data_IF_748454789525
#
_entry.id   IF_748454789525
#
_cell.length_a   1.000
_cell.length_b   1.000
_cell.length_c   1.000
_cell.angle_alpha   90.00
_cell.angle_beta   90.00
_cell.angle_gamma   90.00
#
_symmetry.space_group_name_H-M   'P 1'
#
loop_
_entity.id
_entity.type
_entity.pdbx_description
1 polymer ?
#
# COMPACT_ATOMS: atom_id res chain seq x y z
N UNK A 1 -13.63 -27.09 11.12
CA UNK A 1 -12.30 -27.44 11.19
C UNK A 1 -11.26 -26.04 10.86
N UNK A 2 -11.03 -25.52 11.68
CA UNK A 2 -10.13 -24.44 11.67
C UNK A 2 -9.04 -25.05 10.36
N UNK A 3 -8.67 -24.61 9.67
CA UNK A 3 -7.81 -24.17 8.60
C UNK A 3 -7.12 -23.38 9.00
N UNK A 4 -6.17 -24.64 9.53
CA UNK A 4 -4.15 -24.37 10.06
C UNK A 4 -3.51 -23.25 9.00
N UNK A 5 -3.56 -22.32 9.35
CA UNK A 5 -3.08 -20.99 8.42
C UNK A 5 -2.00 -21.38 9.25
N UNK A 6 -0.96 -21.70 8.09
CA UNK A 6 0.64 -21.52 8.14
C UNK A 6 1.12 -20.17 8.57
N UNK A 7 1.71 -19.46 8.98
CA UNK A 7 2.91 -18.06 8.39
C UNK A 7 3.57 -18.64 7.81
N UNK A 8 3.54 -18.99 6.45
CA UNK A 8 4.89 -19.65 5.20
C UNK A 8 5.45 -18.04 5.15
N UNK A 9 7.10 -18.03 4.86
CA UNK A 9 7.65 -17.26 3.79
C UNK A 9 7.15 -16.61 2.85
N UNK A 10 7.28 -15.61 2.88
CA UNK A 10 7.00 -14.41 1.56
C UNK A 10 7.92 -13.13 1.67
N UNK A 11 8.18 -12.82 0.57
CA UNK A 11 9.33 -11.73 0.27
C UNK A 11 8.38 -10.53 0.03
N UNK A 12 8.18 -9.13 0.69
CA UNK A 12 8.16 -8.09 -0.35
C UNK A 12 9.12 -6.88 -0.04
N UNK A 13 9.16 -5.81 -0.79
CA UNK A 13 9.82 -4.42 -0.69
C UNK A 13 9.69 -4.27 0.99
N UNK A 14 8.44 -3.66 1.35
CA UNK A 14 7.97 -3.61 2.97
C UNK A 14 8.61 -3.74 3.62
N UNK A 15 9.03 -5.52 4.07
CA UNK A 15 9.67 -6.39 4.36
C UNK A 15 10.98 -6.35 4.30
N UNK A 16 11.55 -6.40 3.05
CA UNK A 16 12.99 -6.09 3.54
C UNK A 16 13.35 -4.73 4.06
N UNK A 17 12.68 -3.45 3.90
CA UNK A 17 13.04 -2.43 4.48
C UNK A 17 12.83 -2.31 6.22
N UNK A 18 11.93 -3.31 6.60
CA UNK A 18 11.61 -3.69 8.17
C UNK A 18 12.81 -4.70 8.55
N UNK A 19 13.19 -5.41 7.99
CA UNK A 19 14.62 -6.20 7.91
C UNK A 19 15.54 -5.50 8.15
N UNK A 20 16.03 -4.38 7.20
CA UNK A 20 17.30 -4.04 6.98
C UNK A 20 16.87 -3.00 8.47
N UNK A 21 16.09 -2.00 8.66
CA UNK A 21 15.93 -0.59 9.65
C UNK A 21 15.84 -1.45 10.95
N UNK A 22 15.53 -2.68 11.46
CA UNK A 22 15.78 -3.37 12.71
C UNK A 22 15.30 -4.90 12.71
N UNK A 23 16.06 -5.57 12.70
CA UNK A 23 15.13 -7.67 13.11
C UNK A 23 14.47 -7.57 14.18
N UNK A 24 14.21 -6.96 15.09
CA UNK A 24 13.79 -7.08 16.07
C UNK A 24 12.21 -6.31 15.75
N UNK A 25 12.18 -5.44 14.91
CA UNK A 25 10.75 -4.81 14.39
C UNK A 25 10.42 -6.28 13.35
N UNK A 26 10.82 -6.56 12.79
CA UNK A 26 10.90 -7.46 11.80
C UNK A 26 10.32 -8.99 12.25
N UNK A 27 10.97 -9.30 13.58
CA UNK A 27 10.60 -10.45 14.54
C UNK A 27 8.59 -10.03 14.32
N UNK A 28 8.24 -8.66 15.27
CA UNK A 28 7.28 -8.67 15.35
C UNK A 28 6.15 -8.44 14.55
N UNK A 29 6.54 -7.85 12.95
CA UNK A 29 5.74 -7.68 12.64
C UNK A 29 5.74 -8.40 11.31
N UNK A 30 6.38 -9.95 11.54
CA UNK A 30 6.13 -10.63 10.70
C UNK A 30 5.87 -12.14 10.91
N UNK A 31 6.43 -12.31 12.56
CA UNK A 31 5.62 -13.78 13.40
C UNK A 31 5.50 -12.88 14.81
N UNK A 32 5.79 -12.45 15.43
CA UNK A 32 5.69 -12.27 16.94
C UNK A 32 4.18 -12.19 16.77
N UNK A 33 3.22 -11.52 15.93
CA UNK A 33 1.89 -11.16 16.27
C UNK A 33 1.43 -12.32 15.82
N UNK A 34 1.49 -13.46 15.17
CA UNK A 34 0.80 -14.62 14.73
C UNK A 34 -0.33 -15.42 16.11
N UNK A 35 -1.19 -15.46 15.40
CA UNK A 35 -2.21 -16.42 16.50
C UNK A 35 -2.76 -15.20 17.62
N UNK A 36 -2.34 -13.84 17.27
CA UNK A 36 -2.25 -12.85 18.27
C UNK A 36 -4.26 -12.60 17.81
N UNK A 37 -4.77 -13.29 17.17
CA UNK A 37 -6.48 -12.83 17.18
C UNK A 37 -7.53 -14.05 17.49
N UNK A 38 -6.63 -15.38 17.78
CA UNK A 38 -7.42 -16.10 18.73
C UNK A 38 -7.53 -15.53 19.91
N UNK A 39 -8.79 -16.50 21.02
CA UNK A 39 -9.21 -16.15 21.90
C UNK A 39 -8.05 -16.51 23.61
N UNK A 40 -7.19 -17.43 22.74
CA UNK A 40 -6.65 -18.21 24.22
C UNK A 40 -5.23 -18.34 23.80
N UNK A 41 -5.05 -16.89 23.48
CA UNK A 41 -3.00 -16.57 23.52
C UNK A 41 -2.73 -15.79 24.56
N UNK A 42 -1.36 -15.77 24.51
CA UNK A 42 -0.14 -14.94 25.50
C UNK A 42 -0.66 -13.56 24.82
N UNK A 43 -0.98 -12.73 26.57
CA UNK A 43 -1.82 -11.57 26.63
C UNK A 43 -0.01 -10.87 25.39
N UNK A 44 0.97 -10.98 25.38
CA UNK A 44 2.04 -10.58 24.78
C UNK A 44 1.81 -10.62 23.72
N UNK A 45 1.24 -11.70 22.85
CA UNK A 45 1.20 -12.22 21.74
C UNK A 45 -0.17 -10.89 20.83
N UNK A 46 -1.12 -11.04 22.35
CA UNK A 46 -2.47 -10.43 21.68
C UNK A 46 -2.07 -8.58 21.41
N UNK A 47 -1.08 -8.34 22.44
CA UNK A 47 -0.82 -6.76 22.36
C UNK A 47 0.05 -6.23 20.60
N UNK A 48 1.02 -7.51 20.71
CA UNK A 48 2.14 -7.62 19.25
C UNK A 48 0.94 -7.46 18.19
N UNK A 49 0.10 -7.96 18.09
CA UNK A 49 -0.71 -8.11 16.91
C UNK A 49 -2.11 -6.77 16.93
N UNK A 50 -2.23 -6.47 18.16
CA UNK A 50 -2.94 -4.98 18.19
C UNK A 50 -1.93 -3.81 17.47
N UNK A 51 -1.21 -4.19 18.40
CA UNK A 51 0.25 -2.90 17.76
C UNK A 51 0.48 -2.69 16.17
N UNK A 52 0.37 -3.82 15.61
CA UNK A 52 0.40 -4.18 14.26
C UNK A 52 -0.64 -3.84 13.03
N UNK A 53 -1.53 -4.01 13.98
CA UNK A 53 -2.87 -2.74 13.20
C UNK A 53 -3.34 -1.50 13.55
N UNK A 54 -2.35 -0.95 14.41
CA UNK A 54 -2.33 0.37 14.37
C UNK A 54 -1.57 1.20 13.42
N UNK A 55 -2.09 2.44 13.28
CA UNK A 55 -1.11 3.23 12.38
C UNK A 55 -0.62 4.70 13.05
N UNK A 56 0.32 4.94 12.76
CA UNK A 56 0.46 6.28 13.06
C UNK A 56 0.06 7.56 12.24
N UNK A 57 -0.06 9.01 12.58
CA UNK A 57 -0.44 9.84 11.50
C UNK A 57 -0.02 10.29 10.38
N UNK A 58 1.15 9.67 10.63
CA UNK A 58 1.80 10.03 9.22
C UNK A 58 1.73 8.69 7.67
N UNK A 59 1.82 7.72 8.53
CA UNK A 59 1.02 6.40 7.38
C UNK A 59 -0.38 6.41 7.41
N UNK A 60 -1.32 6.96 8.25
CA UNK A 60 -2.68 7.11 8.04
C UNK A 60 -2.61 8.30 6.79
N UNK A 61 -2.15 9.51 6.96
CA UNK A 61 -2.24 10.12 6.04
C UNK A 61 -1.47 9.79 4.36
N UNK A 62 -1.10 8.74 3.93
CA UNK A 62 -0.63 8.32 3.25
C UNK A 62 -1.74 7.38 2.57
N UNK A 63 -2.00 6.83 3.69
CA UNK A 63 -2.95 5.40 3.43
C UNK A 63 -4.08 6.50 2.31
N UNK A 64 -4.78 7.68 3.07
CA UNK A 64 -6.10 8.15 2.44
C UNK A 64 -5.62 8.76 1.75
N UNK A 65 -4.49 9.34 1.37
CA UNK A 65 -3.79 10.14 -0.41
C UNK A 65 -4.29 9.09 -1.31
N UNK A 66 -3.63 7.65 -0.83
CA UNK A 66 -3.64 6.67 -2.20
C UNK A 66 -4.86 6.35 -2.45
N UNK A 67 -5.84 6.53 -1.37
CA UNK A 67 -7.43 5.23 -1.27
C UNK A 67 -8.21 6.54 -2.12
N UNK A 68 -8.19 7.68 -1.67
CA UNK A 68 -8.67 8.96 -2.65
C UNK A 68 -8.18 8.69 -4.05
N UNK A 69 -6.72 9.00 -4.66
CA UNK A 69 -6.47 8.93 -5.57
C UNK A 69 -6.70 7.35 -6.53
N UNK A 70 -6.91 6.36 -5.77
CA UNK A 70 -7.27 5.05 -6.44
C UNK A 70 -9.19 5.06 -6.87
N UNK A 71 -9.37 5.82 -5.79
CA UNK A 71 -11.11 6.59 -5.78
C UNK A 71 -11.15 7.26 -7.13
N UNK A 72 -10.70 8.14 -6.84
CA UNK A 72 -10.51 9.25 -8.29
C UNK A 72 -10.32 8.90 -9.90
N UNK A 73 -9.20 7.58 -9.62
CA UNK A 73 -9.17 6.95 -11.26
C UNK A 73 -9.88 6.27 -11.38
N UNK A 74 -10.34 5.34 -10.60
CA UNK A 74 -11.55 4.30 -10.82
C UNK A 74 -12.48 4.77 -10.91
N UNK A 75 -12.95 6.33 -10.64
CA UNK A 75 -14.53 6.85 -10.92
C UNK A 75 -14.15 7.72 -12.70
N UNK A 76 -12.67 7.84 -12.66
CA UNK A 76 -12.60 8.53 -14.34
C UNK A 76 -12.99 7.60 -15.19
N UNK A 77 -11.98 6.14 -14.69
CA UNK A 77 -12.26 4.88 -15.72
C UNK A 77 -13.32 4.39 -16.11
N UNK A 78 -14.32 4.83 -15.23
CA UNK A 78 -15.96 4.33 -15.37
C UNK A 78 -16.86 5.41 -15.67
N UNK A 79 -16.41 6.66 -16.27
CA UNK A 79 -17.47 7.18 -16.95
C UNK A 79 -18.05 8.01 -15.98
N UNK A 80 -17.47 8.23 -14.86
CA UNK A 80 -17.74 9.26 -13.85
C UNK A 80 -17.51 10.36 -13.21
N UNK A 81 -18.38 11.45 -13.32
CA UNK A 81 -18.08 12.78 -13.10
C UNK A 81 -18.71 13.20 -11.41
N UNK A 82 -17.06 13.21 -10.68
CA UNK A 82 -16.93 13.65 -8.99
C UNK A 82 -17.32 15.13 -8.67
N UNK A 83 -18.55 15.44 -8.24
CA UNK A 83 -18.07 17.10 -8.17
C UNK A 83 -16.78 16.94 -7.24
N UNK A 84 -16.17 18.25 -6.90
CA UNK A 84 -15.02 18.36 -6.67
C UNK A 84 -15.30 18.73 -4.69
N UNK A 85 -16.48 19.23 -4.35
CA UNK A 85 -16.71 20.01 -2.95
C UNK A 85 -16.92 18.79 -2.51
N UNK A 86 -17.61 17.72 -2.76
CA UNK A 86 -18.33 16.59 -2.42
C UNK A 86 -17.38 15.41 -2.21
N UNK A 87 -16.55 15.33 -2.96
CA UNK A 87 -15.35 14.83 -2.79
C UNK A 87 -14.48 15.04 -1.82
N UNK A 88 -14.32 16.10 -1.53
CA UNK A 88 -13.33 16.91 -0.34
C UNK A 88 -14.13 16.57 0.86
N UNK A 89 -15.50 16.55 0.75
CA UNK A 89 -16.23 16.63 1.78
C UNK A 89 -16.04 15.18 2.63
N UNK A 90 -16.17 14.26 1.52
CA UNK A 90 -16.14 12.82 2.31
C UNK A 90 -14.61 12.47 2.15
N UNK A 91 -13.69 12.90 2.01
CA UNK A 91 -12.39 12.71 2.17
C UNK A 91 -12.15 13.26 3.76
N UNK A 92 -12.65 13.96 4.01
CA UNK A 92 -12.53 15.39 5.55
C UNK A 92 -13.46 14.16 6.23
N UNK A 93 -14.93 13.50 5.78
CA UNK A 93 -15.48 12.66 6.54
C UNK A 93 -14.78 11.41 7.50
N UNK A 94 -14.18 10.54 5.99
CA UNK A 94 -13.42 9.66 6.65
C UNK A 94 -12.37 9.91 7.73
N UNK A 95 -11.80 11.10 7.41
CA UNK A 95 -10.47 11.93 7.80
C UNK A 95 -11.28 11.46 9.62
N UNK A 96 -12.18 12.56 10.10
CA UNK A 96 -13.36 12.41 11.01
C UNK A 96 -13.59 11.65 11.65
N UNK A 97 -14.10 10.38 11.03
CA UNK A 97 -14.86 9.25 11.03
C UNK A 97 -13.79 8.30 11.91
N UNK A 98 -12.68 8.16 11.18
CA UNK A 98 -11.54 7.49 11.80
C UNK A 98 -10.87 7.69 13.07
N UNK A 99 -10.51 8.78 12.95
CA UNK A 99 -10.31 9.65 14.20
C UNK A 99 -11.08 9.41 15.40
N UNK A 100 -12.28 9.34 15.21
CA UNK A 100 -13.31 9.14 16.11
C UNK A 100 -12.99 7.78 16.73
N UNK A 101 -13.37 6.87 15.66
CA UNK A 101 -13.10 5.67 16.01
C UNK A 101 -12.00 5.15 17.00
N UNK A 102 -11.02 6.26 16.06
CA UNK A 102 -9.57 5.80 17.25
C UNK A 102 -9.89 6.13 18.49
N UNK A 103 -10.63 7.35 18.72
CA UNK A 103 -10.21 7.84 20.10
C UNK A 103 -11.57 6.79 21.02
N UNK A 104 -12.36 6.31 20.31
CA UNK A 104 -13.32 5.48 20.99
C UNK A 104 -12.34 4.07 21.63
N UNK A 105 -11.57 3.92 21.57
CA UNK A 105 -10.46 3.13 21.82
C UNK A 105 -10.91 1.66 21.52
N UNK A 106 -11.70 0.80 20.53
CA UNK A 106 -12.54 -0.32 20.27
C UNK A 106 -11.84 -0.92 19.36
N UNK A 107 -10.86 -0.60 18.74
CA UNK A 107 -9.17 -1.01 18.95
C UNK A 107 -9.04 -1.90 19.36
N UNK A 108 -8.87 -1.61 20.44
CA UNK A 108 -8.10 -2.59 21.87
C UNK A 108 -8.65 -3.77 22.47
N UNK A 109 -9.96 -3.81 21.63
CA UNK A 109 -10.58 -5.23 21.72
C UNK A 109 -11.19 -5.68 20.20
N UNK A 110 -10.91 -4.54 19.59
CA UNK A 110 -11.47 -5.76 18.57
C UNK A 110 -10.30 -5.31 17.12
N UNK A 111 -8.84 -5.12 17.17
CA UNK A 111 -7.73 -4.14 15.82
C UNK A 111 -8.29 -4.59 14.40
N UNK A 112 -9.31 -5.63 13.93
CA UNK A 112 -8.95 -5.61 12.71
C UNK A 112 -9.95 -5.28 12.23
N UNK A 113 -10.73 -4.84 13.07
CA UNK A 113 -12.44 -4.55 12.43
C UNK A 113 -12.68 -2.67 12.73
N UNK A 114 -11.50 -2.02 13.96
CA UNK A 114 -11.48 -0.86 14.07
C UNK A 114 -10.16 0.08 13.85
N UNK A 115 -10.29 0.79 13.21
CA UNK A 115 -9.06 1.88 13.10
C UNK A 115 -8.69 2.48 14.08
N UNK A 116 -7.17 2.52 14.23
CA UNK A 116 -6.71 2.96 15.64
C UNK A 116 -5.78 3.65 15.41
N UNK A 117 -4.85 5.04 15.86
CA UNK A 117 -3.97 5.49 15.77
C UNK A 117 -2.79 4.97 17.08
N UNK A 118 -1.44 5.03 16.74
CA UNK A 118 -0.40 4.77 17.56
C UNK A 118 -0.15 6.06 18.56
N UNK A 119 -0.39 7.34 18.43
CA UNK A 119 -0.72 8.47 19.44
C UNK A 119 -1.94 7.97 19.82
N UNK A 120 -3.13 7.83 20.01
CA UNK A 120 -4.01 7.66 20.83
C UNK A 120 -3.88 6.53 21.67
N UNK A 121 -3.14 5.22 21.19
CA UNK A 121 -2.80 4.12 22.27
C UNK A 121 -1.94 4.66 22.94
N UNK A 122 -0.53 5.16 23.22
CA UNK A 122 -0.06 5.83 23.62
C UNK A 122 -0.28 7.29 24.76
N UNK A 123 -1.10 7.91 23.91
CA UNK A 123 -1.59 8.53 25.30
C UNK A 123 -0.83 9.74 24.90
N UNK A 124 -0.44 9.87 23.33
CA UNK A 124 0.47 10.82 23.16
C UNK A 124 -0.01 12.34 22.75
N UNK A 125 -0.07 13.04 23.70
CA UNK A 125 -0.37 14.70 23.33
C UNK A 125 -0.13 15.25 21.64
N UNK A 126 -0.94 15.72 21.50
CA UNK A 126 -1.07 15.95 19.88
C UNK A 126 -1.43 17.17 19.88
N UNK A 127 -1.08 17.80 19.50
CA UNK A 127 -1.84 19.20 19.28
C UNK A 127 -2.99 19.71 17.87
N UNK A 128 -3.99 19.89 18.04
CA UNK A 128 -4.97 20.68 17.69
C UNK A 128 -4.75 20.87 16.24
N UNK A 129 -4.05 21.82 16.62
CA UNK A 129 -2.93 22.65 15.05
C UNK A 129 -2.70 21.37 14.17
N UNK A 130 -2.01 20.25 14.83
CA UNK A 130 -1.10 19.05 14.02
C UNK A 130 -2.38 18.38 13.44
N UNK A 131 -3.38 18.15 13.98
CA UNK A 131 -4.52 17.41 13.19
C UNK A 131 -4.93 18.08 12.21
N UNK A 132 -5.06 19.68 12.25
CA UNK A 132 -5.64 20.27 11.38
C UNK A 132 -4.95 20.85 9.86
N UNK A 133 -3.20 20.58 10.39
CA UNK A 133 -2.64 20.18 9.76
C UNK A 133 -2.57 19.39 8.69
N UNK A 134 -2.38 18.04 9.59
CA UNK A 134 -2.62 16.91 8.60
C UNK A 134 -3.73 16.80 7.47
N UNK A 135 -4.97 16.99 8.07
CA UNK A 135 -6.45 16.72 7.12
C UNK A 135 -5.97 17.90 5.90
N UNK A 136 -5.25 19.08 6.03
CA UNK A 136 -5.07 20.24 5.24
C UNK A 136 -4.16 20.01 4.31
N UNK A 137 -3.19 19.03 4.57
CA UNK A 137 -1.91 18.59 3.77
C UNK A 137 -2.71 17.30 2.89
N UNK A 138 -3.31 16.60 3.21
CA UNK A 138 -4.59 15.59 2.60
C UNK A 138 -5.38 16.54 1.54
N UNK A 139 -5.78 17.62 1.69
CA UNK A 139 -6.83 17.97 0.17
C UNK A 139 -5.90 18.93 -0.42
N UNK A 140 -5.00 19.25 0.11
CA UNK A 140 -3.38 20.15 -0.72
C UNK A 140 -3.25 18.63 -1.74
N UNK A 141 -2.85 17.36 -1.20
CA UNK A 141 -2.01 16.97 -2.07
C UNK A 141 -3.13 16.50 -3.31
N UNK A 142 -4.35 16.03 -2.76
CA UNK A 142 -5.37 15.87 -3.48
C UNK A 142 -5.61 16.65 -5.08
N UNK A 143 -5.53 18.14 -4.29
CA UNK A 143 -5.94 19.31 -5.37
C UNK A 143 -4.22 19.07 -6.67
N UNK A 144 -3.49 19.12 -5.90
CA UNK A 144 -2.36 18.84 -6.61
C UNK A 144 -2.26 17.62 -7.85
N UNK A 145 -3.10 16.36 -7.11
CA UNK A 145 -3.19 15.42 -7.89
C UNK A 145 -4.00 15.73 -9.25
N UNK A 146 -5.34 16.20 -8.81
CA UNK A 146 -6.09 16.91 -9.85
C UNK A 146 -5.94 18.02 -11.02
N UNK A 147 -4.86 18.81 -10.28
CA UNK A 147 -4.25 20.19 -10.98
C UNK A 147 -3.07 19.21 -11.90
N UNK A 148 -2.80 18.06 -11.69
CA UNK A 148 -1.68 17.93 -12.45
C UNK A 148 -1.59 17.55 -13.67
N UNK A 149 -0.51 17.80 -14.48
CA UNK A 149 -0.27 17.25 -16.26
C UNK A 149 -0.89 15.30 -16.10
N UNK A 150 -0.31 15.12 -15.15
CA UNK A 150 -0.49 13.26 -14.84
C UNK A 150 -1.68 12.82 -15.42
N UNK A 151 -2.98 14.08 -14.34
CA UNK A 151 -4.41 13.74 -13.85
C UNK A 151 -4.87 13.89 -15.44
N UNK A 152 -4.77 15.04 -16.10
CA UNK A 152 -5.11 15.29 -17.22
C UNK A 152 -4.94 14.27 -18.78
N UNK A 153 -3.81 13.91 -18.28
CA UNK A 153 -3.25 12.30 -19.20
C UNK A 153 -4.19 11.29 -18.65
N UNK A 154 -4.34 10.98 -17.66
CA UNK A 154 -5.19 10.07 -17.49
C UNK A 154 -6.70 10.04 -17.82
N UNK A 155 -7.07 11.32 -18.25
CA UNK A 155 -8.79 11.63 -18.82
C UNK A 155 -8.93 10.99 -20.14
N UNK A 156 -8.12 10.10 -20.82
CA UNK A 156 -7.88 9.80 -22.48
C UNK A 156 -7.80 8.06 -21.89
N UNK A 157 -7.75 7.54 -20.83
CA UNK A 157 -7.91 6.67 -20.26
C UNK A 157 -9.19 6.06 -20.37
N UNK A 158 -9.42 4.61 -20.60
CA UNK A 158 -10.61 3.71 -20.63
C UNK A 158 -9.91 2.80 -19.21
N UNK A 159 -11.09 1.95 -19.09
CA UNK A 159 -11.09 0.60 -18.06
C UNK A 159 -10.23 -0.35 -18.78
N UNK A 160 -10.16 -0.42 -20.00
CA UNK A 160 -9.74 -1.41 -21.14
C UNK A 160 -8.12 -1.52 -20.64
N UNK A 161 -7.57 0.06 -20.75
CA UNK A 161 -6.25 0.60 -20.52
C UNK A 161 -5.60 -0.17 -19.33
N UNK A 162 -6.63 -0.18 -17.97
CA UNK A 162 -5.99 -0.28 -17.09
C UNK A 162 -5.31 -1.25 -16.60
N UNK A 163 -4.22 -1.91 -16.64
CA UNK A 163 -3.69 -3.06 -15.91
C UNK A 163 -3.76 -3.42 -14.47
N UNK A 164 -3.61 -2.85 -13.85
CA UNK A 164 -3.54 -2.59 -12.04
C UNK A 164 -4.23 -0.99 -11.52
N UNK A 165 -4.59 -1.23 -10.86
CA UNK A 165 -5.26 -0.14 -9.40
C UNK A 165 -4.78 -0.36 -8.45
N UNK A 166 -4.12 -0.04 -7.05
CA UNK A 166 -4.26 0.19 -5.85
C UNK A 166 -5.84 0.28 -5.14
N UNK A 167 -6.59 -0.76 -4.68
CA UNK A 167 -7.77 -0.54 -3.74
C UNK A 167 -8.30 -1.64 -3.06
N UNK A 168 -8.35 -1.51 -1.96
CA UNK A 168 -8.88 -2.58 -1.08
C UNK A 168 -9.71 -1.61 -0.71
N UNK A 169 -10.85 -1.49 -1.55
CA UNK A 169 -12.02 -0.67 -0.40
C UNK A 169 -12.59 -1.25 0.34
N UNK A 170 -12.56 -2.38 0.29
CA UNK A 170 -13.44 -3.93 1.23
C UNK A 170 -14.07 -3.12 2.81
N UNK A 171 -12.50 -1.87 3.36
CA UNK A 171 -13.27 -2.02 4.70
C UNK A 171 -13.81 -0.36 5.23
N UNK A 172 -13.65 0.45 3.64
CA UNK A 172 -13.93 2.00 3.66
C UNK A 172 -15.29 1.96 3.27
N UNK A 173 -15.93 0.72 2.85
CA UNK A 173 -16.93 0.94 2.02
C UNK A 173 -18.58 1.87 2.02
N UNK A 174 -18.61 2.52 2.93
CA UNK A 174 -19.77 3.14 3.45
C UNK A 174 -19.49 5.00 2.75
N UNK A 175 -18.52 5.42 2.76
CA UNK A 175 -18.28 6.73 2.75
C UNK A 175 -18.09 7.10 1.00
N UNK A 176 -17.47 6.16 0.09
CA UNK A 176 -17.00 6.22 -1.05
C UNK A 176 -18.63 6.05 -1.82
N UNK A 177 -19.21 4.83 -1.51
CA UNK A 177 -20.70 4.49 -1.66
C UNK A 177 -21.60 5.87 -1.80
N UNK A 178 -21.56 6.47 -0.53
CA UNK A 178 -22.42 7.81 -0.32
C UNK A 178 -21.88 8.64 -1.49
N UNK A 179 -20.54 8.99 -2.08
CA UNK A 179 -20.49 9.75 -3.33
C UNK A 179 -20.73 9.24 -4.54
N UNK A 180 -20.73 7.99 -4.69
CA UNK A 180 -21.17 7.13 -5.75
C UNK A 180 -21.67 5.99 -5.61
N UNK A 181 -23.23 5.91 -5.21
CA UNK A 181 -23.62 5.18 -5.03
C UNK A 181 -23.59 3.84 -6.15
N UNK A 182 -23.43 4.31 -7.45
CA UNK A 182 -23.75 2.96 -8.68
C UNK A 182 -22.04 2.77 -8.65
N UNK A 183 -21.04 3.04 -8.30
CA UNK A 183 -20.03 2.53 -8.72
C UNK A 183 -19.85 0.71 -8.24
N UNK A 184 -19.85 0.28 -9.15
CA UNK A 184 -19.89 -0.95 -9.05
C UNK A 184 -18.80 -2.01 -8.28
N UNK A 185 -19.05 -2.66 -7.07
CA UNK A 185 -17.79 -2.91 -6.69
C UNK A 185 -16.74 -3.27 -7.71
N UNK A 186 -15.55 -3.58 -6.80
CA UNK A 186 -14.02 -3.62 -7.38
C UNK A 186 -14.03 -4.74 -8.02
N UNK A 187 -14.85 -5.78 -8.50
CA UNK A 187 -15.25 -6.87 -8.86
C UNK A 187 -14.29 -7.41 -10.57
N UNK A 188 -14.97 -6.05 -10.84
CA UNK A 188 -14.57 -5.97 -12.27
C UNK A 188 -13.58 -5.79 -13.20
N UNK A 189 -12.48 -5.32 -12.40
CA UNK A 189 -10.36 -5.06 -12.92
C UNK A 189 -10.35 -6.52 -13.39
N UNK A 190 -9.94 -6.34 -15.00
CA UNK A 190 -9.81 -7.50 -15.32
C UNK A 190 -8.46 -8.34 -15.14
N UNK A 191 -7.70 -7.69 -14.58
CA UNK A 191 -6.55 -8.78 -13.56
C UNK A 191 -5.61 -8.39 -12.52
N UNK A 192 -5.84 -7.69 -11.45
CA UNK A 192 -5.11 -7.62 -10.27
C UNK A 192 -5.77 -7.33 -8.76
N UNK A 193 -5.86 -8.32 -8.22
CA UNK A 193 -5.99 -8.16 -6.66
C UNK A 193 -5.01 -7.12 -6.42
N UNK A 194 -5.42 -6.11 -5.31
CA UNK A 194 -4.66 -4.90 -4.62
C UNK A 194 -3.15 -5.12 -4.04
N UNK A 195 -3.13 -6.62 -3.96
CA UNK A 195 -2.21 -7.21 -3.72
C UNK A 195 -1.79 -8.39 -4.74
N UNK A 196 -0.95 -8.72 -5.33
CA UNK A 196 -0.52 -9.46 -6.26
C UNK A 196 0.99 -10.62 -5.56
N UNK A 197 1.26 -11.76 -6.41
CA UNK A 197 2.23 -12.53 -5.81
C UNK A 197 2.62 -12.90 -7.19
N UNK A 198 4.10 -12.53 -7.33
CA UNK A 198 4.66 -14.21 -8.49
C UNK A 198 5.41 -14.97 -7.36
N UNK A 199 6.47 -16.33 -7.68
CA UNK A 199 7.27 -17.14 -7.65
C UNK A 199 8.46 -16.66 -8.45
N UNK A 200 9.78 -16.49 -7.19
CA UNK A 200 11.12 -15.90 -7.88
C UNK A 200 11.59 -17.30 -7.15
N UNK A 201 12.23 -18.22 -8.16
CA UNK A 201 13.31 -19.51 -7.62
C UNK A 201 12.37 -20.24 -6.42
N UNK A 202 11.06 -20.66 -5.69
CA UNK A 202 10.74 -20.99 -5.24
C UNK A 202 9.55 -20.28 -4.70
N UNK A 203 10.28 -18.68 -4.54
CA UNK A 203 9.76 -17.71 -3.14
C UNK A 203 9.07 -17.16 -3.08
N UNK A 204 7.73 -17.13 -2.79
CA UNK A 204 6.59 -15.99 -2.93
C UNK A 204 7.20 -14.85 -2.62
N UNK A 205 6.61 -13.88 -3.97
CA UNK A 205 7.31 -12.45 -3.68
C UNK A 205 5.69 -11.36 -4.24
N UNK A 206 5.54 -10.81 -3.13
CA UNK A 206 3.89 -9.75 -2.70
C UNK A 206 4.58 -8.48 -3.43
N UNK A 207 3.16 -8.42 -4.57
CA UNK A 207 3.45 -7.10 -5.08
C UNK A 207 1.80 -6.55 -5.44
N UNK A 208 2.49 -4.82 -5.08
CA UNK A 208 1.27 -3.99 -4.52
C UNK A 208 1.62 -2.74 -5.75
N UNK A 209 1.38 -2.58 -6.80
CA UNK A 209 0.69 -1.88 -7.63
C UNK A 209 0.20 -0.33 -7.67
N UNK A 210 0.39 0.30 -7.07
CA UNK A 210 -0.33 1.60 -7.35
C UNK A 210 -1.46 1.68 -8.30
N UNK A 211 -0.60 2.29 -9.36
CA UNK A 211 -1.63 2.43 -10.60
C UNK A 211 -0.91 1.56 -11.88
N UNK A 212 -1.46 1.03 -13.01
CA UNK A 212 -0.54 0.78 -13.89
C UNK A 212 -1.43 0.29 -15.01
N UNK A 213 -1.25 0.87 -16.37
CA UNK A 213 -1.61 1.22 -17.93
C UNK A 213 -1.15 0.89 -18.76
N UNK A 214 -1.56 0.21 -19.69
CA UNK A 214 -1.27 0.05 -21.47
C UNK A 214 -1.23 1.68 -22.36
N UNK A 215 -0.74 1.87 -22.97
CA UNK A 215 -0.33 3.26 -24.32
C UNK A 215 -0.81 2.27 -25.56
N UNK A 216 -1.65 3.31 -26.36
CA UNK A 216 -2.12 2.59 -27.74
C UNK A 216 -0.87 2.12 -28.42
N UNK A 217 0.10 2.44 -28.26
CA UNK A 217 2.25 1.86 -28.52
C UNK A 217 2.12 0.45 -27.94
N UNK A 218 1.89 -0.12 -27.18
CA UNK A 218 1.29 -1.39 -26.49
C UNK A 218 2.34 -0.99 -25.10
N UNK A 219 3.59 0.13 -25.11
CA UNK A 219 4.10 0.71 -23.29
C UNK A 219 3.27 0.81 -22.41
N UNK A 220 3.79 -0.10 -21.08
CA UNK A 220 3.26 0.21 -20.11
C UNK A 220 3.79 0.57 -19.02
N UNK A 221 3.14 1.56 -18.54
CA UNK A 221 3.20 3.23 -17.27
C UNK A 221 3.27 2.00 -15.92
N UNK A 222 3.70 1.97 -15.13
CA UNK A 222 4.08 1.18 -13.36
C UNK A 222 4.21 2.94 -12.78
N UNK A 223 3.01 2.96 -12.10
CA UNK A 223 3.40 4.21 -11.18
C UNK A 223 3.38 3.58 -9.41
N UNK A 224 4.15 4.69 -8.80
CA UNK A 224 3.99 4.51 -7.27
C UNK A 224 3.98 6.32 -6.94
N UNK A 225 3.09 6.05 -5.63
CA UNK A 225 2.15 7.39 -5.86
C UNK A 225 3.75 7.43 -4.75
N UNK A 226 4.12 9.21 -4.65
CA UNK A 226 4.48 9.37 -3.09
C UNK A 226 3.75 10.81 -2.26
N UNK A 227 3.39 10.70 -0.82
CA UNK A 227 2.96 11.79 -0.59
C UNK A 227 3.94 11.87 0.87
N UNK A 228 5.00 12.48 0.94
CA UNK A 228 6.45 12.15 1.93
C UNK A 228 6.80 13.74 1.52
N UNK A 229 7.48 14.30 2.22
CA UNK A 229 8.27 15.60 1.82
C UNK A 229 10.04 14.84 2.27
N UNK A 230 10.75 13.87 1.44
CA UNK A 230 11.49 13.62 1.30
C UNK A 230 12.04 13.84 -0.32
N UNK A 231 13.20 14.82 0.38
CA UNK A 231 13.93 14.85 -0.86
C UNK A 231 14.93 13.79 -1.17
N UNK A 232 14.94 13.58 -2.20
CA UNK A 232 15.95 12.52 -2.86
C UNK A 232 14.92 11.61 -3.67
N UNK A 233 15.91 11.26 -4.56
CA UNK A 233 15.06 10.21 -5.66
C UNK A 233 14.51 8.68 -4.75
N UNK A 234 13.43 8.48 -5.31
CA UNK A 234 12.71 7.52 -4.67
C UNK A 234 13.69 5.80 -4.71
N UNK A 235 13.81 5.12 -3.60
CA UNK A 235 14.25 4.03 -3.81
C UNK A 235 13.34 3.05 -4.63
N UNK A 236 14.41 3.73 -5.65
CA UNK A 236 14.14 2.17 -7.45
C UNK A 236 14.13 1.17 -6.76
N UNK A 237 13.88 0.50 -5.88
CA UNK A 237 13.71 -0.97 -5.58
C UNK A 237 12.28 -1.33 -6.19
N UNK A 238 11.22 -0.64 -5.31
CA UNK A 238 10.43 -0.70 -5.62
C UNK A 238 9.28 -0.64 -7.04
N UNK A 239 9.79 0.15 -7.19
CA UNK A 239 9.55 0.58 -9.00
C UNK A 239 10.21 -0.92 -9.82
N UNK A 240 11.61 -1.44 -9.57
CA UNK A 240 11.98 -2.21 -10.06
C UNK A 240 11.39 -3.00 -10.02
N UNK A 241 10.77 -3.88 -8.95
CA UNK A 241 9.82 -4.89 -8.93
C UNK A 241 8.74 -4.72 -9.40
N UNK A 242 7.98 -3.62 -9.51
CA UNK A 242 6.76 -3.86 -10.42
C UNK A 242 7.38 -3.99 -11.59
N UNK A 243 8.43 -3.38 -12.60
CA UNK A 243 8.93 -3.47 -13.71
C UNK A 243 9.10 -5.02 -13.84
N UNK A 244 9.91 -6.03 -12.68
CA UNK A 244 9.99 -7.65 -12.90
C UNK A 244 8.53 -8.43 -12.96
N UNK A 245 7.81 -7.73 -12.15
CA UNK A 245 6.97 -8.16 -12.17
C UNK A 245 6.08 -8.67 -13.13
N UNK A 246 5.92 -6.75 -14.12
CA UNK A 246 5.09 -6.87 -15.63
C UNK A 246 5.66 -7.58 -16.27
N UNK A 247 7.27 -7.98 -16.35
CA UNK A 247 7.55 -9.15 -17.45
C UNK A 247 7.29 -10.34 -16.95
N UNK A 248 7.24 -10.85 -15.97
CA UNK A 248 7.17 -12.25 -15.03
C UNK A 248 5.57 -12.56 -15.87
N UNK A 249 4.83 -11.77 -14.85
CA UNK A 249 3.29 -12.07 -15.04
C UNK A 249 2.39 -11.55 -16.68
N UNK A 250 2.72 -10.52 -17.00
CA UNK A 250 2.05 -9.28 -17.88
C UNK A 250 2.64 -9.42 -18.86
N UNK A 251 3.97 -10.71 -19.14
CA UNK A 251 5.11 -10.99 -20.12
C UNK A 251 4.88 -9.88 -21.24
N UNK A 252 6.06 -8.64 -20.16
CA UNK A 252 5.89 -7.21 -21.10
C UNK A 252 7.26 -6.99 -21.62
N UNK A 253 7.65 -6.85 -22.68
CA UNK A 253 9.33 -6.57 -22.91
C UNK A 253 9.79 -5.47 -22.09
N UNK A 254 10.55 -5.71 -21.57
CA UNK A 254 11.34 -4.50 -20.62
C UNK A 254 11.80 -3.14 -20.96
N UNK A 255 12.01 -3.35 -22.60
CA UNK A 255 12.24 -1.54 -23.10
C UNK A 255 10.62 -1.28 -23.46
N UNK A 256 9.52 -1.87 -23.27
CA UNK A 256 7.81 -1.20 -23.04
C UNK A 256 7.78 -0.69 -21.58
N UNK A 257 8.80 -1.27 -20.42
CA UNK A 257 8.07 -0.67 -19.13
C UNK A 257 8.71 0.40 -18.86
N UNK A 258 7.69 1.32 -18.25
CA UNK A 258 8.31 2.81 -17.73
C UNK A 258 7.64 2.97 -16.66
N UNK A 259 8.70 2.92 -15.51
CA UNK A 259 8.54 2.98 -14.15
C UNK A 259 8.47 4.43 -13.89
N UNK A 260 7.44 5.06 -12.96
CA UNK A 260 7.09 6.20 -12.28
C UNK A 260 6.90 6.44 -11.37
N UNK A 261 7.99 7.30 -10.27
CA UNK A 261 7.58 7.86 -9.25
C UNK A 261 7.09 8.79 -9.04
N UNK A 262 5.70 9.41 -8.42
CA UNK A 262 5.14 10.36 -8.92
C UNK A 262 4.38 11.14 -7.34
N UNK A 263 5.24 12.32 -6.81
CA UNK A 263 5.42 12.86 -5.63
C UNK A 263 3.57 13.67 -5.68
N UNK A 264 2.92 13.38 -4.87
CA UNK A 264 1.61 14.07 -5.02
C UNK A 264 1.54 15.75 -4.15
N UNK A 265 2.45 16.05 -3.56
CA UNK A 265 2.70 17.15 -2.50
C UNK A 265 3.74 17.86 -3.30
N UNK A 266 4.65 17.27 -4.07
CA UNK A 266 5.55 18.28 -5.10
C UNK A 266 5.51 18.54 -6.53
N UNK A 267 4.46 17.67 -7.24
CA UNK A 267 4.23 17.28 -8.68
C UNK A 267 5.47 16.59 -9.29
N UNK A 268 6.43 16.26 -8.62
CA UNK A 268 7.37 15.52 -9.04
C UNK A 268 7.32 14.84 -9.61
N UNK A 269 8.58 14.07 -10.45
CA UNK A 269 8.09 12.75 -11.28
C UNK A 269 9.36 12.23 -11.72
N UNK A 270 9.78 11.47 -11.14
CA UNK A 270 11.34 10.76 -11.51
C UNK A 270 10.40 9.40 -12.21
N UNK A 271 10.54 9.35 -13.91
CA UNK A 271 10.60 8.51 -15.00
C UNK A 271 11.86 7.95 -15.70
N UNK A 272 11.81 6.75 -15.20
CA UNK A 272 12.61 5.88 -16.12
C UNK A 272 12.37 4.29 -17.10
N UNK A 273 12.79 4.04 -18.23
CA UNK A 273 12.52 2.67 -18.55
C UNK A 273 13.29 1.52 -18.04
N UNK A 274 12.49 0.43 -17.84
CA UNK A 274 13.03 -0.35 -16.90
C UNK A 274 13.52 -1.49 -17.84
N UNK A 275 15.11 -2.07 -17.49
CA UNK A 275 16.12 -2.61 -17.86
C UNK A 275 16.14 -3.71 -17.81
N UNK A 276 17.15 -5.03 -18.66
CA UNK A 276 17.35 -6.19 -18.27
C UNK A 276 18.37 -6.11 -17.37
N UNK A 277 19.27 -4.67 -17.35
CA UNK A 277 20.39 -4.84 -15.92
C UNK A 277 19.62 -5.17 -14.73
N UNK A 278 18.73 -3.96 -14.71
CA UNK A 278 17.91 -3.70 -13.38
C UNK A 278 17.02 -5.04 -13.32
N UNK A 279 16.23 -5.82 -14.04
CA UNK A 279 15.97 -6.93 -13.71
C UNK A 279 16.66 -7.84 -13.10
N UNK A 280 18.21 -7.98 -13.80
CA UNK A 280 18.86 -8.53 -13.14
C UNK A 280 19.27 -8.38 -11.76
N UNK A 281 19.85 -7.24 -11.27
CA UNK A 281 19.60 -6.56 -10.23
C UNK A 281 18.92 -6.71 -9.44
N UNK A 282 17.62 -6.62 -9.76
CA UNK A 282 16.52 -7.08 -8.62
C UNK A 282 16.05 -8.32 -8.42
N UNK A 283 16.34 -9.11 -9.30
CA UNK A 283 16.52 -10.20 -8.97
C UNK A 283 17.30 -10.98 -7.70
N UNK A 284 18.79 -10.47 -8.08
CA UNK A 284 19.74 -10.63 -6.99
C UNK A 284 19.77 -10.10 -5.74
N UNK A 285 18.83 -9.04 -5.85
CA UNK A 285 18.63 -8.44 -4.61
C UNK A 285 17.63 -8.97 -3.92
N UNK A 286 16.99 -9.26 -4.31
CA UNK A 286 15.27 -10.54 -4.09
C UNK A 286 16.69 -11.37 -2.85
N UNK A 287 16.97 -12.47 -3.94
CA UNK A 287 17.38 -13.34 -3.66
C UNK A 287 18.40 -13.63 -2.72
N UNK A 288 19.66 -12.47 -2.50
CA UNK A 288 20.22 -12.24 -1.37
C UNK A 288 19.62 -11.75 -0.05
N UNK A 289 18.64 -10.96 -0.04
CA UNK A 289 18.03 -11.03 0.92
C UNK A 289 16.89 -11.45 1.91
N UNK A 290 16.22 -12.35 0.39
CA UNK A 290 15.46 -14.12 1.16
C UNK A 290 16.93 -14.59 1.95
N UNK A 291 17.47 -14.89 1.22
CA UNK A 291 18.42 -16.01 2.32
C UNK A 291 19.28 -15.00 4.07
N UNK A 292 19.04 -13.98 3.58
CA UNK A 292 19.46 -13.40 4.99
C UNK A 292 17.86 -13.49 6.20
N UNK A 293 17.02 -13.23 5.27
CA UNK A 293 15.88 -12.94 6.42
C UNK A 293 15.38 -14.57 6.50
N UNK A 294 15.86 -15.97 6.08
CA UNK A 294 15.61 -16.89 5.97
C UNK A 294 16.61 -17.51 7.63
N UNK A 295 18.03 -16.70 7.53
CA UNK A 295 18.80 -17.25 8.44
C UNK A 295 18.54 -17.08 9.77
N UNK A 296 17.77 -16.21 9.94
CA UNK A 296 16.85 -16.00 11.61
C UNK A 296 15.80 -16.95 12.17
N UNK A 297 15.28 -17.92 10.75
CA UNK A 297 14.21 -18.62 11.23
C UNK A 297 14.92 -19.90 12.14
N UNK A 298 14.61 -20.45 13.13
CA UNK A 298 14.63 -21.23 13.97
C UNK A 298 15.17 -22.73 12.70
N UNK A 299 14.44 -23.15 11.98
CA UNK A 299 13.78 -24.42 11.21
C UNK A 299 14.20 -24.26 9.76
N UNK A 300 14.08 -22.69 9.29
CA UNK A 300 13.61 -22.31 7.74
C UNK A 300 12.56 -22.57 7.35
N UNK A 301 11.74 -22.95 8.41
CA UNK A 301 9.95 -22.71 8.31
C UNK A 301 9.85 -21.15 8.88
N UNK A 302 8.64 -21.29 8.00
CA UNK A 302 8.11 -19.33 8.50
C UNK A 302 7.16 -19.20 9.49
N UNK A 303 7.54 -20.20 10.76
CA UNK A 303 6.51 -19.79 11.59
C UNK A 303 7.41 -19.73 12.99
N UNK A 304 8.88 -20.27 12.58
CA UNK A 304 9.83 -20.11 14.45
C UNK A 304 10.61 -19.09 13.92
N UNK A 305 10.64 -17.66 14.36
CA UNK A 305 11.95 -17.07 14.14
C UNK A 305 12.29 -16.01 15.61
N UNK A 306 13.63 -16.48 15.36
CA UNK A 306 14.38 -16.16 17.07
C UNK A 306 13.95 -14.80 16.92
N UNK A 307 13.60 -14.26 18.76
CA UNK A 307 13.00 -13.03 18.60
C UNK A 307 14.46 -11.72 19.15
N UNK A 308 15.36 -12.80 19.28
CA UNK A 308 16.97 -11.93 19.38
C UNK A 308 17.51 -12.17 18.17
N UNK A 309 17.65 -10.84 17.92
CA UNK A 309 18.35 -10.95 16.36
C UNK A 309 19.16 -9.15 16.47
#
# INVERSE_FOLDING_TARGET
MSQDFKNNFSWSNSRLSTFKSCKRKYYFQYYGFWDGWEDDVPERVRNIYRLKKLNNRHTWKGTIIHEAIAFLLKSLLEDKTLDKGEFKKAVVRKMRDQYKTSLSGDYKTNPKDNFGLLEHYYEEEVEKETWQLLRDDVIRSLDNFRGSQFWKKTQSLSMEDCLSLEGDLKGSDNIWKNISPNLNTWRNLPSSPAVDSFSLDGEKVWVKIDFAYQEEDGSVRLIDWKSGNSEGEPDSTQLNIYGYYATEVWDIPEEKIHLKAYNVNQDERHERTFSKEGKQETREKILKSVESMKEMLTDKKANEAEEEG
#
